data_IF_602774730151
#
_entry.id   IF_602774730151
#
_cell.length_a   1.000
_cell.length_b   1.000
_cell.length_c   1.000
_cell.angle_alpha   90.00
_cell.angle_beta   90.00
_cell.angle_gamma   90.00
#
_symmetry.space_group_name_H-M   'P 1'
#
loop_
_entity.id
_entity.type
_entity.pdbx_description
1 polymer ?
#
# COMPACT_ATOMS: atom_id res chain seq x y z
N UNK A 1 -13.39 4.90 12.48
CA UNK A 1 -14.43 6.27 11.67
C UNK A 1 -14.16 6.66 10.39
N UNK A 2 -12.49 7.02 10.66
CA UNK A 2 -11.92 7.68 9.27
C UNK A 2 -12.28 7.18 7.90
N UNK A 3 -12.27 5.20 7.69
CA UNK A 3 -12.44 4.70 6.32
C UNK A 3 -13.79 5.29 5.65
N UNK A 4 -14.80 5.43 6.03
CA UNK A 4 -16.15 5.91 5.40
C UNK A 4 -16.84 6.86 5.38
N UNK A 5 -15.87 8.24 5.92
CA UNK A 5 -16.04 9.68 5.77
C UNK A 5 -15.52 10.04 4.63
N UNK A 6 -14.67 9.93 4.12
CA UNK A 6 -13.89 9.89 2.60
C UNK A 6 -14.63 9.38 1.79
N UNK A 7 -15.51 8.12 1.64
CA UNK A 7 -16.10 8.28 0.27
C UNK A 7 -15.22 7.72 -0.91
N UNK A 8 -14.44 7.46 -0.58
CA UNK A 8 -13.11 6.39 -1.05
C UNK A 8 -13.56 5.03 -1.42
N UNK A 9 -13.49 4.95 -2.40
CA UNK A 9 -13.56 3.13 -2.77
C UNK A 9 -12.39 2.49 -2.88
N UNK A 10 -11.74 3.10 -3.23
CA UNK A 10 -9.63 1.92 -3.48
C UNK A 10 -8.76 3.20 -2.81
N UNK A 11 -7.96 2.71 -2.57
CA UNK A 11 -5.97 3.35 -2.68
C UNK A 11 -5.40 2.34 -3.45
N UNK A 12 -4.14 3.50 -3.70
CA UNK A 12 -3.21 2.78 -4.17
C UNK A 12 -2.30 3.19 -3.23
N UNK A 13 -1.17 2.39 -3.13
CA UNK A 13 0.25 2.55 -2.46
C UNK A 13 1.84 2.07 -2.97
N UNK A 14 2.50 1.85 -2.77
CA UNK A 14 3.74 1.39 -3.29
C UNK A 14 5.22 0.93 -2.02
N UNK A 15 5.64 0.10 -2.24
CA UNK A 15 7.15 0.35 -1.67
C UNK A 15 8.02 0.12 -2.45
N UNK A 16 9.41 0.56 -2.38
CA UNK A 16 10.49 0.44 -3.31
C UNK A 16 10.92 -1.08 -2.59
N UNK A 17 11.39 -1.54 -4.50
CA UNK A 17 11.96 -2.78 -4.30
C UNK A 17 12.81 -3.52 -3.39
N UNK A 18 13.68 -2.65 -3.05
CA UNK A 18 15.02 -2.38 -1.86
C UNK A 18 14.57 -2.16 -0.21
N UNK A 19 13.15 -2.45 -0.22
CA UNK A 19 12.46 -2.26 0.84
C UNK A 19 11.63 -3.30 1.30
N UNK A 20 11.96 -4.57 1.20
CA UNK A 20 10.45 -5.50 1.58
C UNK A 20 9.87 -5.30 2.70
N UNK A 21 10.39 -4.68 3.65
CA UNK A 21 9.59 -4.59 4.83
C UNK A 21 8.61 -3.88 5.18
N UNK A 22 8.39 -2.75 4.20
CA UNK A 22 7.12 -1.90 4.26
C UNK A 22 6.04 -2.82 3.04
N UNK A 23 6.48 -3.90 2.04
CA UNK A 23 5.57 -4.86 1.32
C UNK A 23 4.78 -5.75 2.21
N UNK A 24 5.50 -6.16 3.56
CA UNK A 24 4.97 -6.76 4.70
C UNK A 24 3.73 -5.78 5.63
N UNK A 25 4.09 -4.31 5.76
CA UNK A 25 3.17 -4.18 5.73
C UNK A 25 1.88 -3.51 5.59
N UNK A 26 2.35 -3.38 4.17
CA UNK A 26 1.11 -2.82 2.75
C UNK A 26 -0.07 -4.23 3.21
N UNK A 27 0.55 -5.50 2.92
CA UNK A 27 0.28 -6.81 2.79
C UNK A 27 -0.81 -7.15 3.97
N UNK A 28 -0.39 -6.88 5.54
CA UNK A 28 -1.28 -7.18 6.67
C UNK A 28 -2.02 -6.07 6.63
N UNK A 29 -1.61 -4.52 6.13
CA UNK A 29 -3.28 -3.40 5.79
C UNK A 29 -4.37 -3.81 5.10
N UNK A 30 -3.80 -5.45 4.41
CA UNK A 30 -5.24 -5.68 3.46
C UNK A 30 -4.85 -5.66 1.89
N UNK A 31 -3.69 -4.31 1.39
CA UNK A 31 -3.38 -3.95 0.46
C UNK A 31 -2.78 -5.34 -0.49
N UNK A 32 -3.41 -5.46 -1.53
CA UNK A 32 -2.82 -6.82 -2.69
C UNK A 32 -1.82 -5.91 -3.53
N UNK A 33 -0.79 -6.80 -3.99
CA UNK A 33 0.45 -6.11 -4.70
C UNK A 33 -0.67 -6.74 -6.26
N UNK A 34 -0.01 -5.38 -7.15
CA UNK A 34 -1.30 -5.29 -8.23
C UNK A 34 0.06 -6.15 -9.39
N UNK A 35 1.02 -6.97 -9.01
CA UNK A 35 1.54 -7.49 -10.26
C UNK A 35 2.75 -6.04 -11.64
N UNK A 36 2.22 -5.21 -10.87
CA UNK A 36 3.59 -3.90 -11.40
C UNK A 36 4.14 -3.30 -10.25
N UNK A 37 5.62 -3.02 -11.39
CA UNK A 37 6.56 -2.43 -10.94
C UNK A 37 6.75 -1.10 -11.74
N UNK A 38 7.16 -0.11 -11.33
CA UNK A 38 6.60 1.15 -11.80
C UNK A 38 8.12 2.09 -11.05
N UNK A 39 8.46 2.80 -11.73
CA UNK A 39 9.41 3.96 -11.39
C UNK A 39 8.71 4.45 -10.70
N UNK A 40 9.36 5.47 -9.26
CA UNK A 40 8.92 6.37 -8.40
C UNK A 40 9.83 7.63 -7.84
N UNK A 41 10.04 8.65 -8.35
CA UNK A 41 10.76 9.37 -7.71
C UNK A 41 11.11 8.98 -5.85
N UNK A 42 12.71 9.46 -5.68
CA UNK A 42 12.89 9.28 -4.65
C UNK A 42 14.20 10.45 -4.15
N UNK A 43 13.94 11.11 -3.80
CA UNK A 43 15.07 12.13 -3.27
C UNK A 43 16.44 11.38 -2.54
N UNK A 44 15.85 10.37 -1.61
CA UNK A 44 16.67 9.69 -0.93
C UNK A 44 17.54 8.48 -1.51
N UNK A 45 17.11 7.80 -3.01
CA UNK A 45 17.37 7.16 -3.90
C UNK A 45 18.20 7.95 -4.73
N UNK A 46 18.53 9.16 -4.74
CA UNK A 46 18.99 10.47 -5.98
C UNK A 46 18.24 10.53 -6.89
N UNK A 47 16.68 9.61 -7.05
CA UNK A 47 16.07 9.84 -8.43
C UNK A 47 15.07 8.72 -8.32
N UNK A 48 14.81 8.27 -9.50
CA UNK A 48 13.63 7.09 -9.69
C UNK A 48 13.91 6.41 -9.31
N UNK A 49 13.56 5.20 -8.71
CA UNK A 49 13.85 3.67 -8.19
C UNK A 49 12.48 2.79 -8.47
N UNK A 50 13.01 1.77 -8.49
CA UNK A 50 11.59 0.60 -9.21
C UNK A 50 10.61 0.47 -7.77
N UNK A 51 9.56 0.49 -7.55
CA UNK A 51 8.20 0.46 -6.84
C UNK A 51 7.10 -0.73 -7.03
N UNK A 52 7.15 -1.81 -6.01
CA UNK A 52 6.01 -2.22 -6.25
C UNK A 52 4.66 -1.83 -5.71
N UNK A 53 3.59 -2.07 -6.15
CA UNK A 53 2.74 -1.30 -6.49
C UNK A 53 1.78 -1.88 -6.37
N UNK A 54 0.32 -1.23 -5.06
CA UNK A 54 -0.59 -2.09 -4.65
C UNK A 54 -2.14 -1.15 -4.66
N UNK A 55 -2.52 -1.95 -4.15
CA UNK A 55 -4.48 -1.53 -4.01
C UNK A 55 -4.78 -2.34 -3.13
N UNK A 56 -6.18 -1.50 -2.39
CA UNK A 56 -6.56 -1.46 -1.33
C UNK A 56 -7.66 -1.17 -1.69
N UNK A 57 -8.78 -2.20 -1.88
CA UNK A 57 -11.22 -1.68 -2.20
C UNK A 57 -10.99 -2.05 -0.82
N UNK A 58 -11.56 -1.06 -0.85
CA UNK A 58 -12.23 -0.45 1.01
C UNK A 58 -13.63 -0.77 0.85
N UNK A 59 -14.16 -0.94 -0.28
CA UNK A 59 -15.55 -1.57 -0.25
C UNK A 59 -15.48 -3.30 -0.12
N UNK A 60 -14.19 -3.96 -0.05
CA UNK A 60 -14.07 -5.30 0.27
C UNK A 60 -14.43 -5.63 1.63
N UNK A 61 -15.24 -5.76 2.09
CA UNK A 61 -15.44 -6.33 3.51
C UNK A 61 -14.68 -7.58 4.23
N UNK A 62 -13.91 -8.47 3.32
CA UNK A 62 -12.73 -9.32 3.41
C UNK A 62 -11.55 -8.49 4.04
N UNK A 63 -11.60 -7.34 4.48
CA UNK A 63 -10.44 -5.95 4.95
C UNK A 63 -10.59 -6.87 6.77
N UNK A 64 -10.57 -7.65 7.15
CA UNK A 64 -10.55 -7.69 8.41
C UNK A 64 -10.10 -6.84 9.20
N UNK A 65 -10.06 -5.88 10.14
CA UNK A 65 -9.21 -4.39 10.66
C UNK A 65 -8.39 -5.40 11.67
N UNK A 66 -7.09 -5.39 11.75
CA UNK A 66 -5.87 -5.43 12.19
C UNK A 66 -6.13 -4.94 13.35
N UNK A 67 -6.31 -5.20 14.53
CA UNK A 67 -5.81 -4.54 15.88
C UNK A 67 -4.50 -3.83 15.27
N UNK A 68 -5.00 -2.61 15.25
CA UNK A 68 -3.67 -1.89 16.28
C UNK A 68 -2.82 -2.16 17.17
N UNK A 69 -1.76 -2.74 17.47
CA UNK A 69 -1.56 -2.60 18.39
C UNK A 69 -0.76 -1.13 19.16
N UNK A 70 -1.39 -0.65 20.68
CA UNK A 70 -1.61 0.35 21.24
C UNK A 70 0.14 -0.06 21.72
#
# INVERSE_FOLDING_TARGET
MARHALGLRRLDAFHFVDNPASGRVLAKLGFRPTGRVEPRTSRGRGGEAPAVMFELDLDDDRCAPMPLAA
#
